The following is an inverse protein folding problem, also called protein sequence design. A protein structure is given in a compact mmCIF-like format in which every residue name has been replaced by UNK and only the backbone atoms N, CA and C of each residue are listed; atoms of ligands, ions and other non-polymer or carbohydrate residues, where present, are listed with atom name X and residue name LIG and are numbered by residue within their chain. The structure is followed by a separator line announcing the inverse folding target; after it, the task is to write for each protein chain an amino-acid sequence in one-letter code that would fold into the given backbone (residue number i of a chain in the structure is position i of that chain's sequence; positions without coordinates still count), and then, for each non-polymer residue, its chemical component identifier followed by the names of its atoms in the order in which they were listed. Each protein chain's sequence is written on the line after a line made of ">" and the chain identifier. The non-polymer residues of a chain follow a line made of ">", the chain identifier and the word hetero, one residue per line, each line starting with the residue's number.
data_IF_492388436829
#
_entry.id   IF_492388436829
#
_cell.length_a   1.000
_cell.length_b   1.000
_cell.length_c   1.000
_cell.angle_alpha   90.00
_cell.angle_beta   90.00
_cell.angle_gamma   90.00
#
_symmetry.space_group_name_H-M   'P 1'
#
loop_
_entity.id
_entity.type
_entity.pdbx_description
1 polymer ?
#
# COMPACT_ATOMS: atom_id res chain seq x y z
N UNK A 1 -9.74 -21.86 5.51
CA UNK A 1 -8.26 -21.55 5.90
C UNK A 1 -8.11 -20.27 5.03
N UNK A 2 -8.06 -18.70 5.91
CA UNK A 2 -7.69 -18.21 5.06
C UNK A 2 -6.25 -18.05 5.45
N UNK A 3 -5.90 -16.94 4.49
CA UNK A 3 -4.42 -16.68 4.03
C UNK A 3 -4.26 -15.14 3.87
N UNK A 4 -3.61 -14.74 5.14
CA UNK A 4 -3.20 -13.52 4.32
C UNK A 4 -1.81 -13.04 4.09
N UNK A 5 -1.10 -12.68 2.81
CA UNK A 5 0.20 -12.39 2.90
C UNK A 5 0.27 -10.73 2.91
N UNK A 6 1.29 -10.46 3.29
CA UNK A 6 2.10 -8.92 3.86
C UNK A 6 2.83 -8.81 3.53
N UNK A 7 3.20 -7.79 2.01
CA UNK A 7 4.23 -7.37 1.79
C UNK A 7 5.36 -5.89 2.19
N UNK A 8 6.30 -5.96 2.61
CA UNK A 8 6.59 -4.92 3.29
C UNK A 8 7.76 -4.69 2.71
N UNK A 9 8.29 -3.22 2.64
CA UNK A 9 9.82 -3.18 1.86
C UNK A 9 10.54 -3.55 3.62
N UNK A 10 11.82 -4.39 3.40
CA UNK A 10 12.62 -4.58 4.55
C UNK A 10 12.66 -3.74 5.56
N UNK A 11 12.50 -3.62 6.93
CA UNK A 11 13.15 -3.08 7.75
C UNK A 11 12.25 -1.83 8.26
N UNK A 12 11.27 -1.48 7.39
CA UNK A 12 10.46 -0.77 7.65
C UNK A 12 9.38 -0.81 9.34
N UNK A 13 9.37 -1.85 9.64
CA UNK A 13 8.48 -2.54 10.78
C UNK A 13 9.56 -3.11 11.69
N UNK A 14 9.58 -3.26 12.86
CA UNK A 14 10.12 -3.76 13.99
C UNK A 14 9.43 -5.22 13.75
N UNK A 15 10.41 -5.95 14.41
CA UNK A 15 9.75 -7.16 15.15
C UNK A 15 8.22 -7.36 15.68
N UNK A 16 8.62 -6.13 16.74
CA UNK A 16 6.98 -6.03 17.42
C UNK A 16 5.67 -5.58 16.87
N UNK A 17 5.93 -4.75 15.80
CA UNK A 17 5.18 -4.32 14.88
C UNK A 17 4.57 -5.38 14.18
N UNK A 18 5.76 -6.47 13.31
CA UNK A 18 5.48 -7.25 12.60
C UNK A 18 4.46 -8.38 13.87
N UNK A 19 4.92 -8.41 14.91
CA UNK A 19 3.98 -9.70 15.60
C UNK A 19 2.79 -9.09 15.93
N UNK A 20 2.44 -7.72 15.93
CA UNK A 20 1.62 -6.60 16.27
C UNK A 20 0.73 -6.82 15.08
N UNK A 21 1.01 -6.98 14.04
CA UNK A 21 0.36 -6.50 12.65
C UNK A 21 -0.56 -7.75 12.36
N UNK A 22 0.11 -9.50 12.61
CA UNK A 22 -0.24 -10.34 12.64
C UNK A 22 -1.19 -10.72 13.60
N UNK A 23 -1.02 -10.51 14.51
CA UNK A 23 -2.54 -10.80 15.60
C UNK A 23 -3.18 -9.91 15.19
N UNK A 24 -3.37 -8.50 15.29
CA UNK A 24 -4.51 -8.11 14.63
C UNK A 24 -5.40 -8.44 12.76
N UNK A 25 -4.52 -8.90 12.22
CA UNK A 25 -4.72 -9.51 10.98
C UNK A 25 -6.19 -10.67 11.36
N UNK A 26 -5.29 -11.38 11.98
CA UNK A 26 -5.95 -12.85 12.64
C UNK A 26 -7.24 -12.26 13.48
N UNK A 27 -7.52 -11.16 13.76
CA UNK A 27 -8.39 -10.67 14.53
C UNK A 27 -9.73 -10.48 13.67
N UNK A 28 -9.14 -9.85 12.66
CA UNK A 28 -10.09 -9.20 11.57
C UNK A 28 -10.77 -10.56 10.40
N UNK A 29 -9.39 -11.45 10.36
CA UNK A 29 -10.49 -12.84 9.69
C UNK A 29 -11.52 -13.58 10.80
N UNK A 30 -10.74 -13.64 11.97
CA UNK A 30 -11.49 -14.10 12.59
C UNK A 30 -13.28 -13.49 13.22
N UNK A 31 -13.12 -12.49 12.89
CA UNK A 31 -14.55 -11.78 13.01
C UNK A 31 -15.83 -12.01 11.70
N UNK A 32 -14.58 -12.09 10.37
CA UNK A 32 -15.12 -12.50 9.36
C UNK A 32 -15.92 -13.72 9.22
N UNK A 33 -15.03 -14.57 9.40
CA UNK A 33 -15.20 -16.04 10.28
C UNK A 33 -16.21 -16.27 10.41
N UNK A 34 -16.59 -15.83 11.57
CA UNK A 34 -18.10 -15.74 12.48
C UNK A 34 -17.74 -16.72 13.94
N UNK A 35 -16.96 -17.12 14.13
CA UNK A 35 -16.04 -18.61 15.04
C UNK A 35 -14.77 -18.23 15.65
N UNK A 36 -14.23 -18.22 16.68
CA UNK A 36 -12.85 -18.43 17.42
C UNK A 36 -12.43 -19.81 16.95
N UNK A 37 -13.22 -20.53 16.70
CA UNK A 37 -12.47 -22.14 16.36
C UNK A 37 -11.95 -21.77 15.07
N UNK A 38 -11.69 -20.85 14.04
CA UNK A 38 -11.36 -20.69 13.05
C UNK A 38 -9.88 -20.13 13.52
N UNK A 39 -9.86 -19.69 14.29
CA UNK A 39 -8.22 -19.20 14.64
C UNK A 39 -6.78 -19.65 13.97
N UNK A 40 -7.27 -20.76 14.57
CA UNK A 40 -6.29 -21.93 14.53
C UNK A 40 -5.98 -22.00 13.13
N UNK A 41 -6.42 -21.85 12.06
CA UNK A 41 -6.36 -21.96 10.60
C UNK A 41 -6.58 -20.49 9.65
N UNK A 42 -5.87 -19.48 10.84
CA UNK A 42 -5.95 -18.25 10.03
C UNK A 42 -4.18 -18.34 10.10
N UNK A 43 -3.92 -17.92 8.77
CA UNK A 43 -2.36 -17.77 7.98
C UNK A 43 -2.04 -16.42 8.02
N UNK A 44 -0.99 -15.68 8.64
CA UNK A 44 -1.02 -14.48 8.19
C UNK A 44 1.08 -14.60 8.03
N UNK A 45 1.72 -14.18 6.53
CA UNK A 45 2.26 -14.38 5.96
C UNK A 45 3.33 -12.98 5.99
N UNK A 46 4.09 -12.26 6.51
CA UNK A 46 4.81 -11.12 6.60
C UNK A 46 6.09 -11.48 5.91
N UNK A 47 6.11 -10.94 4.80
CA UNK A 47 7.33 -11.14 3.63
C UNK A 47 8.26 -9.61 3.54
N UNK A 48 9.12 -9.75 3.98
CA UNK A 48 9.93 -8.10 3.62
C UNK A 48 10.83 -8.27 2.31
N UNK A 49 10.49 -7.43 1.30
CA UNK A 49 11.47 -7.55 0.66
C UNK A 49 12.45 -6.14 0.48
N UNK A 50 13.73 -6.44 -0.29
CA UNK A 50 15.03 -5.52 -0.11
C UNK A 50 14.19 -4.51 -0.99
N UNK A 51 14.75 -3.11 -0.26
CA UNK A 51 14.11 -1.87 -0.81
C UNK A 51 14.05 -1.68 -2.58
N UNK A 52 15.19 -1.58 -3.26
CA UNK A 52 15.30 -2.22 -4.69
C UNK A 52 14.16 -2.40 -5.60
N UNK A 53 13.25 -3.20 -4.96
CA UNK A 53 12.33 -3.99 -5.56
C UNK A 53 11.26 -2.84 -5.50
N UNK A 54 11.03 -1.90 -5.06
CA UNK A 54 10.16 -1.52 -4.79
C UNK A 54 9.96 0.09 -5.35
N UNK A 55 8.96 0.15 -5.94
CA UNK A 55 8.69 1.62 -6.89
C UNK A 55 7.55 2.33 -7.03
N UNK A 56 7.52 3.69 -7.01
CA UNK A 56 5.99 4.31 -6.90
C UNK A 56 6.56 5.46 -7.91
N UNK A 57 5.51 5.46 -9.16
CA UNK A 57 5.47 6.15 -10.13
C UNK A 57 6.56 6.07 -11.14
N UNK A 58 7.24 5.00 -11.05
CA UNK A 58 8.20 4.88 -11.54
C UNK A 58 9.81 5.49 -11.11
N UNK A 59 9.81 5.42 -9.74
CA UNK A 59 10.80 5.98 -8.82
C UNK A 59 10.82 4.75 -7.77
N UNK A 60 12.42 4.80 -7.57
CA UNK A 60 13.06 4.07 -6.27
C UNK A 60 12.32 4.51 -4.97
N UNK A 61 12.24 3.28 -4.41
CA UNK A 61 11.49 3.92 -2.89
C UNK A 61 13.01 4.65 -2.27
N UNK A 62 12.55 5.78 -1.33
CA UNK A 62 13.68 6.36 -0.60
C UNK A 62 13.15 6.52 0.99
N UNK A 63 12.37 5.75 1.44
CA UNK A 63 11.69 5.89 2.96
C UNK A 63 10.62 7.19 2.62
N UNK A 64 10.92 7.14 3.83
CA UNK A 64 9.61 8.61 4.22
C UNK A 64 9.50 9.95 3.32
N UNK A 65 11.02 10.10 2.41
CA UNK A 65 10.99 10.98 1.19
C UNK A 65 10.23 10.73 0.39
N UNK A 66 9.91 9.62 -0.59
CA UNK A 66 8.90 8.97 -1.26
C UNK A 66 7.26 9.93 -0.67
N UNK A 67 7.20 9.34 0.30
CA UNK A 67 5.82 10.34 0.87
C UNK A 67 5.77 11.71 0.23
N UNK A 68 6.84 12.68 0.82
CA UNK A 68 6.57 13.83 0.75
C UNK A 68 6.55 14.09 -1.19
N UNK A 69 7.82 13.42 -1.61
CA UNK A 69 7.66 13.56 -3.06
C UNK A 69 6.24 13.05 -4.13
N UNK A 70 5.95 12.26 -3.51
CA UNK A 70 4.53 11.69 -4.13
C UNK A 70 3.36 12.93 -4.09
N UNK A 71 3.43 13.00 -3.07
CA UNK A 71 2.38 14.44 -2.59
C UNK A 71 2.62 15.50 -3.65
N UNK A 72 3.45 15.86 -3.44
CA UNK A 72 4.29 17.09 -4.19
C UNK A 72 3.94 17.30 -5.42
N UNK A 73 3.75 15.63 -5.89
CA UNK A 73 3.92 15.63 -7.52
C UNK A 73 2.56 15.58 -7.75
N UNK A 74 1.63 14.94 -6.58
CA UNK A 74 -0.27 14.73 -6.99
C UNK A 74 -0.60 16.51 -6.52
N UNK A 75 -0.03 17.24 -5.88
CA UNK A 75 -0.33 18.80 -5.89
C UNK A 75 -0.08 19.71 -6.94
N UNK A 76 1.45 19.09 -8.05
CA UNK A 76 1.44 19.68 -8.97
C UNK A 76 0.27 19.55 -10.23
N UNK A 77 0.01 17.66 -10.09
CA UNK A 77 -0.84 17.61 -11.40
C UNK A 77 -2.49 18.06 -10.71
N UNK A 78 -2.49 18.15 -9.80
CA UNK A 78 -3.96 18.87 -9.14
C UNK A 78 -3.96 20.71 -10.13
N UNK A 79 -2.98 20.82 -9.34
CA UNK A 79 -2.69 22.72 -9.96
C UNK A 79 -2.74 22.75 -11.20
N UNK A 80 -2.38 21.87 -11.77
CA UNK A 80 -2.37 22.00 -13.53
C UNK A 80 -3.40 21.64 -13.78
N UNK A 81 -4.26 20.85 -13.42
CA UNK A 81 -5.69 20.64 -13.77
C UNK A 81 -6.60 21.54 -13.87
N UNK A 82 -7.12 22.41 -15.11
CA UNK A 82 -8.06 23.66 -14.60
C UNK A 82 -9.24 23.12 -14.76
N UNK A 83 -9.85 22.00 -15.04
CA UNK A 83 -10.97 21.28 -14.97
C UNK A 83 -11.12 20.56 -14.14
N UNK A 84 -12.70 20.11 -13.30
CA UNK A 84 -12.59 19.27 -12.90
C UNK A 84 -12.95 17.71 -13.12
N UNK A 85 -11.98 16.68 -13.82
CA UNK A 85 -12.13 15.74 -14.46
C UNK A 85 -12.66 14.84 -13.75
N UNK A 86 -13.86 14.23 -14.31
CA UNK A 86 -14.55 12.71 -13.40
C UNK A 86 -14.37 11.43 -14.03
N UNK A 87 -14.02 11.78 -15.54
CA UNK A 87 -14.17 10.41 -16.34
C UNK A 87 -12.48 10.00 -16.47
N UNK A 88 -11.79 8.53 -16.73
CA UNK A 88 -10.55 8.85 -17.29
C UNK A 88 -10.06 9.20 -18.10
N UNK A 89 -11.26 9.34 -19.70
CA UNK A 89 -11.22 10.13 -20.88
C UNK A 89 -10.68 11.84 -20.17
N UNK A 90 -11.28 12.29 -19.81
CA UNK A 90 -11.25 13.40 -19.14
C UNK A 90 -10.03 13.97 -18.37
N UNK A 91 -9.13 13.30 -17.83
CA UNK A 91 -7.94 13.20 -17.03
C UNK A 91 -6.91 12.72 -18.38
N UNK A 92 -7.30 12.21 -19.47
CA UNK A 92 -6.51 12.02 -20.37
C UNK A 92 -6.23 12.82 -20.78
N UNK A 93 -7.19 13.96 -20.64
CA UNK A 93 -7.14 14.87 -22.11
C UNK A 93 -6.94 16.28 -21.37
N UNK A 94 -6.80 16.27 -19.69
CA UNK A 94 -6.85 17.57 -18.54
C UNK A 94 -4.81 17.32 -18.18
N UNK A 95 -4.72 15.87 -18.46
CA UNK A 95 -3.20 15.73 -18.34
C UNK A 95 -2.89 14.57 -19.14
N UNK A 96 -2.27 15.01 -20.19
CA UNK A 96 -1.91 14.17 -20.98
C UNK A 96 -0.28 13.41 -20.57
N UNK A 97 -0.41 12.14 -20.97
CA UNK A 97 1.29 11.79 -20.99
C UNK A 97 2.34 12.70 -21.85
N UNK A 98 3.38 12.95 -21.14
CA UNK A 98 4.54 13.77 -21.45
C UNK A 98 5.59 12.71 -22.24
N UNK A 99 5.99 13.21 -23.47
CA UNK A 99 6.50 12.27 -24.22
C UNK A 99 8.02 12.41 -23.50
#
# INVERSE_FOLDING_TARGET
>A
MPFVNVKLVEGVFSSEEKHALAAALTDVMVKFEGSEAFRETVWVLIEELHPDGWHIGGRGWAGPQSLEETLTRQKNIIESVTSHPKTRQEWAAAAPVKE
#
